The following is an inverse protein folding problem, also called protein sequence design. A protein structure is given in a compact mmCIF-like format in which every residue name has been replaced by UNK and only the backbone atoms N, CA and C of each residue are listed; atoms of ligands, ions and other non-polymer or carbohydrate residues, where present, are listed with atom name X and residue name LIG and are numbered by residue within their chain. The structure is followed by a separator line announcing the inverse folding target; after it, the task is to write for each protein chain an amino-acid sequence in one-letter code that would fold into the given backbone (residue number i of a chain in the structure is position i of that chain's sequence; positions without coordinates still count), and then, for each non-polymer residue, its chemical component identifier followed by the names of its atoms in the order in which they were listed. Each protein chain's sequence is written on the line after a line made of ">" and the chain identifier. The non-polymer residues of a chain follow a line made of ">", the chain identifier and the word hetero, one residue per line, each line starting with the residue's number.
data_IF_973186398054
#
_entry.id   IF_973186398054
#
_cell.length_a   1.000
_cell.length_b   1.000
_cell.length_c   1.000
_cell.angle_alpha   90.00
_cell.angle_beta   90.00
_cell.angle_gamma   90.00
#
_symmetry.space_group_name_H-M   'P 1'
#
loop_
_entity.id
_entity.type
_entity.pdbx_description
1 polymer ?
#
# COMPACT_ATOMS: atom_id res chain seq x y z
N UNK A 1 -82.86 27.64 -27.10
CA UNK A 1 -81.78 27.48 -27.74
C UNK A 1 -80.32 27.40 -26.76
N UNK A 2 -79.60 26.24 -26.50
CA UNK A 2 -78.20 26.28 -25.69
C UNK A 2 -77.28 26.30 -26.26
N UNK A 3 -76.09 27.39 -26.10
CA UNK A 3 -74.70 26.97 -26.85
C UNK A 3 -73.93 26.60 -25.22
N UNK A 4 -73.10 25.42 -25.90
CA UNK A 4 -72.29 24.89 -25.39
C UNK A 4 -71.05 25.34 -25.44
N UNK A 5 -70.37 25.00 -24.22
CA UNK A 5 -68.82 25.60 -23.84
C UNK A 5 -68.02 24.40 -24.68
N UNK A 6 -67.11 25.45 -24.99
CA UNK A 6 -65.46 23.95 -25.46
C UNK A 6 -64.51 24.45 -24.80
N UNK A 7 -63.80 22.90 -23.77
CA UNK A 7 -62.56 23.22 -23.46
C UNK A 7 -61.54 22.62 -24.12
N UNK A 8 -60.71 23.51 -24.03
CA UNK A 8 -59.64 24.01 -24.79
C UNK A 8 -58.62 22.70 -23.77
N UNK A 9 -57.95 21.32 -24.57
CA UNK A 9 -57.07 20.66 -23.66
C UNK A 9 -55.25 21.11 -24.38
N UNK A 10 -54.36 21.76 -23.41
CA UNK A 10 -52.87 21.61 -23.61
C UNK A 10 -52.12 20.89 -23.29
N UNK A 11 -51.86 19.59 -24.63
CA UNK A 11 -51.00 18.85 -24.40
C UNK A 11 -49.39 19.47 -24.23
N UNK A 12 -48.74 19.50 -23.57
CA UNK A 12 -47.50 19.76 -23.20
C UNK A 12 -46.56 18.42 -23.53
N UNK A 13 -45.92 18.77 -24.52
CA UNK A 13 -45.03 17.82 -24.74
C UNK A 13 -43.69 17.98 -24.34
N UNK A 14 -43.33 17.59 -23.46
CA UNK A 14 -42.23 17.39 -22.83
C UNK A 14 -40.97 16.74 -23.23
N UNK A 15 -40.17 16.84 -24.49
CA UNK A 15 -38.68 16.83 -24.86
C UNK A 15 -37.56 16.20 -23.97
N UNK A 16 -37.72 14.92 -23.39
CA UNK A 16 -36.60 14.81 -22.67
C UNK A 16 -35.24 14.06 -23.59
N UNK A 17 -34.44 15.10 -23.38
CA UNK A 17 -32.95 14.95 -24.27
C UNK A 17 -31.97 13.68 -23.10
N UNK A 18 -31.40 12.45 -23.43
CA UNK A 18 -31.24 11.87 -22.56
C UNK A 18 -29.67 12.73 -22.64
N UNK A 19 -29.66 12.67 -21.49
CA UNK A 19 -27.85 13.21 -20.92
C UNK A 19 -27.51 11.50 -21.10
N UNK A 20 -26.42 11.36 -22.29
CA UNK A 20 -25.82 10.25 -22.40
C UNK A 20 -24.16 11.05 -21.41
N UNK A 21 -24.01 10.53 -20.06
CA UNK A 21 -23.03 10.66 -19.52
C UNK A 21 -21.69 9.88 -20.07
N UNK A 22 -20.89 9.98 -20.78
CA UNK A 22 -20.00 9.08 -21.46
C UNK A 22 -18.67 9.21 -20.45
N UNK A 23 -19.03 8.37 -19.83
CA UNK A 23 -17.63 7.79 -18.56
C UNK A 23 -16.76 7.07 -19.30
N UNK A 24 -16.02 7.38 -20.05
CA UNK A 24 -15.34 7.02 -21.23
C UNK A 24 -14.33 6.44 -19.22
N UNK A 25 -14.03 5.25 -19.35
CA UNK A 25 -13.08 4.83 -18.54
C UNK A 25 -11.55 4.61 -18.84
N UNK A 26 -10.90 5.51 -18.20
CA UNK A 26 -9.31 5.82 -18.71
C UNK A 26 -9.29 4.50 -17.76
N UNK A 27 -8.75 3.18 -19.04
CA UNK A 27 -7.81 2.14 -19.19
C UNK A 27 -6.28 2.86 -18.34
N UNK A 28 -6.14 3.37 -17.60
CA UNK A 28 -4.92 3.96 -17.00
C UNK A 28 -4.28 2.58 -16.75
N UNK A 29 -3.07 2.27 -17.26
CA UNK A 29 -1.95 1.42 -17.12
C UNK A 29 -1.49 1.52 -16.01
N UNK A 30 -1.87 0.87 -14.99
CA UNK A 30 -1.02 0.93 -13.25
C UNK A 30 0.88 1.40 -14.01
N UNK A 31 1.29 2.50 -12.91
CA UNK A 31 2.37 2.92 -12.54
C UNK A 31 3.42 1.94 -12.29
N UNK A 32 4.09 0.54 -13.16
CA UNK A 32 5.57 -0.13 -12.91
C UNK A 32 6.79 0.64 -12.63
N UNK A 33 6.92 2.28 -12.67
CA UNK A 33 7.74 2.79 -12.50
C UNK A 33 7.51 2.90 -11.23
N UNK A 34 6.99 3.23 -10.63
CA UNK A 34 6.49 3.79 -8.89
C UNK A 34 6.66 5.29 -8.75
N UNK A 35 6.26 5.92 -9.64
CA UNK A 35 7.30 7.29 -9.66
C UNK A 35 6.52 8.05 -8.51
N UNK A 36 5.27 8.21 -8.36
CA UNK A 36 4.44 8.64 -7.19
C UNK A 36 4.95 8.11 -5.96
N UNK A 37 5.12 7.00 -5.52
CA UNK A 37 5.11 6.27 -4.23
C UNK A 37 6.98 6.61 -4.25
N UNK A 38 7.79 6.79 -5.03
CA UNK A 38 8.86 6.52 -5.03
C UNK A 38 9.75 8.30 -4.48
N UNK A 39 8.27 9.34 -5.11
CA UNK A 39 8.37 10.43 -4.96
C UNK A 39 7.88 10.52 -3.07
N UNK A 40 6.97 9.87 -3.00
CA UNK A 40 6.94 10.17 -1.40
C UNK A 40 7.68 9.24 -0.28
N UNK A 41 8.52 8.11 -0.81
CA UNK A 41 9.77 7.52 -0.02
C UNK A 41 10.36 8.41 -0.35
N UNK A 42 11.20 9.14 -1.13
CA UNK A 42 12.11 10.49 -0.96
C UNK A 42 12.20 11.11 0.06
N UNK A 43 10.77 12.30 0.04
CA UNK A 43 10.54 13.24 0.79
C UNK A 43 10.45 13.17 2.28
N UNK A 44 10.03 11.65 2.62
CA UNK A 44 9.79 11.38 4.06
C UNK A 44 10.47 10.07 4.54
N UNK A 45 11.38 9.39 3.71
CA UNK A 45 12.10 8.18 4.24
C UNK A 45 13.77 8.82 4.61
N UNK A 46 14.49 8.91 6.17
CA UNK A 46 15.29 10.07 6.22
C UNK A 46 16.41 8.75 6.53
N UNK A 47 17.24 8.45 6.31
CA UNK A 47 17.94 7.06 6.69
C UNK A 47 17.94 6.28 6.48
N UNK A 48 17.21 6.02 7.54
CA UNK A 48 16.61 4.32 7.43
C UNK A 48 15.16 4.47 8.14
N UNK A 49 14.65 5.89 8.67
CA UNK A 49 13.29 6.13 9.44
C UNK A 49 12.61 6.60 8.84
N UNK A 50 11.35 6.79 8.87
CA UNK A 50 10.24 7.24 8.24
C UNK A 50 9.75 8.93 9.30
N UNK A 51 10.31 10.05 8.79
CA UNK A 51 9.39 11.32 9.08
C UNK A 51 7.74 11.22 8.97
N UNK A 52 6.94 10.46 9.98
CA UNK A 52 5.25 10.16 10.19
C UNK A 52 5.01 12.14 10.64
N UNK A 53 5.29 12.58 11.11
CA UNK A 53 4.99 14.19 11.11
C UNK A 53 4.60 14.69 10.21
N UNK A 54 5.41 14.87 8.92
CA UNK A 54 5.86 15.45 7.84
C UNK A 54 4.77 14.77 6.82
N UNK A 55 4.65 12.79 6.62
CA UNK A 55 4.21 12.48 5.89
C UNK A 55 2.58 12.88 6.35
N UNK A 56 2.34 12.95 7.88
CA UNK A 56 0.89 12.86 7.92
C UNK A 56 -0.07 14.56 7.40
N UNK A 57 1.21 15.52 7.40
CA UNK A 57 0.78 16.31 6.74
C UNK A 57 0.13 16.65 5.38
N UNK A 58 1.22 15.71 5.00
CA UNK A 58 1.25 15.63 3.27
C UNK A 58 0.68 13.99 3.03
N UNK A 59 -0.21 14.05 3.63
CA UNK A 59 -1.28 12.75 3.68
C UNK A 59 -1.76 12.48 2.14
N UNK A 60 -1.82 13.46 1.17
CA UNK A 60 -2.71 13.44 -0.08
C UNK A 60 -1.93 12.33 -1.40
N UNK A 61 -0.36 12.54 -0.80
CA UNK A 61 -0.02 11.28 -2.16
C UNK A 61 0.42 9.96 -1.10
N UNK A 62 0.08 9.97 -0.26
CA UNK A 62 -0.20 8.74 0.49
C UNK A 62 -1.58 8.17 -0.09
N UNK A 63 -2.12 8.60 0.03
CA UNK A 63 -3.53 8.37 -0.63
C UNK A 63 -3.71 8.23 -1.54
N UNK A 64 -3.29 9.02 -2.90
CA UNK A 64 -3.17 8.68 -4.18
C UNK A 64 -2.32 7.49 -4.28
N UNK A 65 -1.27 7.19 -3.80
CA UNK A 65 -0.49 5.42 -3.90
C UNK A 65 -1.50 4.65 -3.62
N UNK A 66 -1.92 4.39 -2.45
CA UNK A 66 -2.60 3.23 -2.27
C UNK A 66 -4.05 3.39 -3.04
N UNK A 67 -4.31 4.69 -3.61
CA UNK A 67 -5.99 4.32 -4.10
C UNK A 67 -5.08 3.97 -5.53
N UNK A 68 -4.03 3.91 -5.96
CA UNK A 68 -3.23 3.00 -7.48
C UNK A 68 -3.23 1.71 -7.53
N UNK A 69 -2.97 1.07 -6.36
CA UNK A 69 -2.83 -0.16 -5.79
C UNK A 69 -3.80 -1.07 -5.77
N UNK A 70 -5.01 -0.19 -5.53
CA UNK A 70 -6.70 -0.77 -5.03
C UNK A 70 -7.38 -0.84 -6.46
N UNK A 71 -6.74 -0.18 -6.95
CA UNK A 71 -7.44 -0.59 -8.58
C UNK A 71 -7.04 -1.88 -9.33
N UNK A 72 -6.20 -2.23 -8.80
CA UNK A 72 -5.43 -3.45 -10.14
C UNK A 72 -6.73 -4.79 -9.72
N UNK A 73 -6.87 -5.18 -10.52
CA UNK A 73 -7.46 -6.60 -10.56
C UNK A 73 -6.76 -7.78 -10.65
N UNK A 74 -7.46 -9.19 -9.88
CA UNK A 74 -6.70 -10.27 -10.44
C UNK A 74 -6.30 -10.70 -11.54
N UNK A 75 -6.47 -9.96 -12.41
CA UNK A 75 -6.40 -10.20 -13.99
C UNK A 75 -5.09 -9.76 -14.16
N UNK A 76 -5.19 -8.36 -13.94
CA UNK A 76 -3.79 -7.60 -14.38
C UNK A 76 -2.69 -8.43 -13.32
N UNK A 77 -3.03 -8.67 -12.28
CA UNK A 77 -1.91 -9.62 -11.64
C UNK A 77 -1.11 -10.73 -11.83
N UNK A 78 -2.17 -11.34 -12.39
CA UNK A 78 -1.63 -12.64 -12.84
C UNK A 78 -1.24 -12.68 -14.22
N UNK A 79 -1.23 -11.56 -14.69
CA UNK A 79 -0.87 -11.07 -16.20
C UNK A 79 0.70 -10.91 -16.10
N UNK A 80 0.73 -10.22 -14.93
CA UNK A 80 2.39 -9.69 -14.92
C UNK A 80 3.30 -11.02 -14.48
N UNK A 81 4.45 -10.74 -15.11
CA UNK A 81 5.93 -11.12 -14.82
C UNK A 81 6.00 -11.50 -13.25
N UNK A 82 6.89 -12.55 -13.02
CA UNK A 82 6.88 -13.00 -11.58
C UNK A 82 7.67 -11.84 -10.55
N UNK A 83 8.62 -11.40 -11.25
CA UNK A 83 9.60 -10.15 -10.93
C UNK A 83 8.05 -8.86 -10.41
N UNK A 84 7.58 -8.94 -11.57
CA UNK A 84 6.65 -7.69 -11.23
C UNK A 84 5.62 -8.11 -10.04
N UNK A 85 4.40 -9.12 -10.23
CA UNK A 85 3.71 -9.24 -9.27
C UNK A 85 5.00 -9.52 -7.75
N UNK A 86 6.39 -9.83 -7.88
CA UNK A 86 6.72 -9.82 -6.07
C UNK A 86 6.88 -8.06 -5.98
N UNK A 87 7.13 -7.10 -6.94
CA UNK A 87 7.77 -5.68 -6.47
C UNK A 87 6.40 -5.17 -6.41
N UNK A 88 5.48 -5.68 -7.28
CA UNK A 88 3.67 -4.99 -6.37
C UNK A 88 3.47 -5.16 -4.93
N UNK A 89 3.51 -6.90 -4.56
CA UNK A 89 3.60 -7.30 -3.39
C UNK A 89 4.12 -6.58 -2.49
N UNK A 90 5.65 -6.35 -2.43
CA UNK A 90 6.38 -5.88 -1.71
C UNK A 90 5.93 -4.49 -1.36
N UNK A 91 5.77 -3.66 -2.50
CA UNK A 91 5.84 -2.16 -2.61
C UNK A 91 4.35 -1.86 -1.73
N UNK A 92 3.13 -2.51 -1.80
CA UNK A 92 1.71 -3.01 -1.28
C UNK A 92 2.08 -3.07 -0.33
N UNK A 93 2.56 -3.88 0.29
CA UNK A 93 2.61 -4.15 1.98
C UNK A 93 2.94 -2.93 2.40
N UNK A 94 4.11 -2.56 1.91
CA UNK A 94 5.27 -1.49 2.42
C UNK A 94 4.47 0.31 2.52
N UNK A 95 3.21 0.49 1.65
CA UNK A 95 2.39 1.79 1.35
C UNK A 95 1.46 1.59 2.40
N UNK A 96 0.71 0.09 2.39
CA UNK A 96 -0.19 0.07 3.23
C UNK A 96 0.11 -0.18 5.17
N UNK A 97 1.62 -0.90 4.86
CA UNK A 97 1.88 -0.31 6.22
C UNK A 97 2.35 1.57 6.61
N UNK A 98 2.65 1.93 5.43
CA UNK A 98 2.99 3.36 5.83
C UNK A 98 1.30 4.09 6.27
N UNK A 99 0.03 3.49 5.49
CA UNK A 99 -0.79 4.12 5.85
C UNK A 99 -1.77 4.27 7.20
N UNK A 100 -1.28 2.42 7.85
CA UNK A 100 -2.19 2.19 8.92
C UNK A 100 -1.37 3.17 9.95
N UNK A 101 -0.14 2.98 9.78
CA UNK A 101 0.67 4.10 10.77
C UNK A 101 -0.21 5.43 10.41
N UNK A 102 0.13 6.15 9.79
CA UNK A 102 -0.38 7.58 9.63
C UNK A 102 -2.09 7.73 9.84
N UNK A 103 -2.87 6.79 9.93
CA UNK A 103 -4.18 6.83 10.25
C UNK A 103 -4.12 6.98 11.91
N UNK A 104 -2.83 5.87 12.41
CA UNK A 104 -2.78 6.19 14.18
C UNK A 104 -1.94 7.14 14.69
N UNK A 105 -1.38 7.77 13.67
CA UNK A 105 -0.14 8.28 14.19
C UNK A 105 -0.66 10.12 15.25
N UNK A 106 0.03 10.23 16.32
CA UNK A 106 0.86 9.78 16.80
C UNK A 106 0.50 8.17 17.56
N UNK A 107 1.23 7.27 17.56
CA UNK A 107 0.98 6.04 18.01
C UNK A 107 0.84 6.22 19.77
N UNK A 108 0.09 5.96 20.59
CA UNK A 108 -0.27 6.03 21.79
C UNK A 108 -0.25 4.54 22.10
N UNK A 109 0.00 4.42 23.45
CA UNK A 109 0.08 3.12 24.42
C UNK A 109 -1.25 2.82 24.72
N UNK A 110 -1.94 1.59 24.53
CA UNK A 110 -3.48 1.36 24.80
C UNK A 110 -3.10 0.96 26.55
N UNK A 111 -4.13 1.27 27.59
CA UNK A 111 -3.74 1.04 28.68
C UNK A 111 -3.89 -0.14 29.11
N UNK A 112 -3.93 -1.44 28.56
CA UNK A 112 -4.15 -2.62 29.10
C UNK A 112 -2.69 -3.38 28.14
N UNK A 113 -2.17 -2.72 27.31
CA UNK A 113 -1.10 -3.48 26.59
C UNK A 113 -0.01 -2.90 27.28
N UNK A 114 0.91 -3.58 28.32
CA UNK A 114 2.28 -3.40 28.95
C UNK A 114 3.47 -3.84 28.27
N UNK A 115 2.67 -4.87 27.16
CA UNK A 115 3.68 -5.81 26.88
C UNK A 115 4.80 -5.19 25.50
N UNK A 116 4.00 -4.80 24.50
CA UNK A 116 4.45 -4.21 23.40
C UNK A 116 4.90 -2.31 23.94
N UNK A 117 5.66 -2.03 23.05
CA UNK A 117 6.03 -0.49 23.25
C UNK A 117 5.35 0.93 23.14
N UNK A 118 5.32 1.88 23.86
CA UNK A 118 4.22 2.88 23.74
C UNK A 118 3.81 3.33 22.48
N UNK A 119 4.70 3.50 21.07
CA UNK A 119 5.03 4.55 20.25
C UNK A 119 5.30 3.37 19.08
N UNK A 120 5.27 2.17 19.43
CA UNK A 120 5.22 0.90 18.59
C UNK A 120 3.59 0.46 17.39
N UNK A 121 3.90 0.37 16.16
CA UNK A 121 2.84 -0.24 15.52
C UNK A 121 1.93 -1.18 15.99
N UNK A 122 2.82 -2.15 17.07
CA UNK A 122 2.14 -3.44 17.67
C UNK A 122 0.63 -2.48 18.62
N UNK A 123 0.80 -1.42 19.27
CA UNK A 123 -0.32 -0.93 19.52
C UNK A 123 -1.76 -0.48 18.52
N UNK A 124 -1.28 -0.98 17.61
CA UNK A 124 -2.85 -0.69 16.52
C UNK A 124 -3.19 -2.09 16.69
N UNK A 125 -4.92 -2.30 16.95
CA UNK A 125 -5.22 -3.51 17.06
C UNK A 125 -5.60 -3.88 16.06
N UNK A 126 -5.31 -5.47 15.90
CA UNK A 126 -5.20 -6.25 14.55
C UNK A 126 -4.49 -5.60 13.11
N UNK A 127 -3.65 -4.65 13.61
CA UNK A 127 -3.01 -3.88 12.21
C UNK A 127 -2.44 -5.23 11.10
N UNK A 128 -2.12 -6.32 11.53
CA UNK A 128 -1.67 -7.36 10.31
C UNK A 128 -2.73 -8.17 9.81
N UNK A 129 -3.72 -8.42 10.70
CA UNK A 129 -4.71 -9.79 10.26
C UNK A 129 -6.38 -9.22 10.37
N UNK A 130 -6.15 -7.76 10.90
CA UNK A 130 -7.92 -7.38 11.06
C UNK A 130 -8.05 -6.35 9.56
N UNK A 131 -7.35 -5.38 9.59
CA UNK A 131 -7.14 -4.21 8.55
C UNK A 131 -7.20 -4.74 7.51
N UNK A 132 -7.99 -4.11 6.37
CA UNK A 132 -8.72 -4.66 5.23
C UNK A 132 -8.08 -3.46 4.29
N UNK A 133 -7.25 -4.07 2.81
CA UNK A 133 -7.08 -2.68 1.60
C UNK A 133 -7.29 -3.63 0.43
N UNK A 134 -8.58 -3.13 -0.41
CA UNK A 134 -8.57 -3.62 -1.87
C UNK A 134 -7.65 -3.70 -2.47
N UNK A 135 -6.78 -5.19 -3.35
CA UNK A 135 -6.14 -5.21 -4.16
C UNK A 135 -6.62 -6.38 -4.84
N UNK A 136 -6.16 -6.45 -6.09
CA UNK A 136 -6.11 -7.28 -6.54
C UNK A 136 -7.31 -8.44 -6.93
N UNK A 137 -8.73 -7.48 -6.66
CA UNK A 137 -10.03 -7.58 -6.84
C UNK A 137 -10.43 -8.15 -5.46
N UNK A 138 -9.91 -8.37 -4.34
CA UNK A 138 -10.13 -8.69 -2.97
C UNK A 138 -9.63 -7.87 -1.84
N UNK A 139 -10.20 -8.38 -1.04
CA UNK A 139 -10.33 -7.20 0.68
C UNK A 139 -8.86 -7.91 1.33
N UNK A 140 -7.96 -8.22 1.12
CA UNK A 140 -6.56 -8.59 1.84
C UNK A 140 -6.16 -7.51 2.93
N UNK A 141 -5.60 -8.78 4.09
CA UNK A 141 -4.95 -7.50 5.10
C UNK A 141 -3.29 -7.91 4.92
N UNK A 142 -2.41 -7.36 5.52
CA UNK A 142 -1.00 -7.22 5.60
C UNK A 142 -0.29 -8.92 5.70
N UNK A 143 -1.50 -9.56 6.42
CA UNK A 143 -0.83 -11.23 6.41
C UNK A 143 -1.39 -11.90 5.54
N UNK A 144 -2.19 -11.55 5.00
CA UNK A 144 -2.59 -11.96 3.53
C UNK A 144 -1.76 -12.14 2.53
N UNK A 145 -1.00 -10.70 2.15
CA UNK A 145 0.09 -10.19 1.36
C UNK A 145 1.37 -11.32 1.76
N UNK A 146 1.24 -10.79 2.94
CA UNK A 146 2.50 -11.63 3.14
C UNK A 146 2.62 -13.38 3.39
N UNK A 147 1.73 -13.40 3.80
CA UNK A 147 2.10 -15.15 4.43
C UNK A 147 1.42 -15.75 3.17
N UNK A 148 0.40 -14.94 2.59
CA UNK A 148 -0.74 -15.48 1.72
C UNK A 148 -0.15 -15.54 0.51
N UNK A 149 0.43 -14.68 -0.10
CA UNK A 149 0.91 -13.82 -1.01
C UNK A 149 2.23 -14.53 -1.93
N UNK A 150 3.14 -13.82 -0.72
CA UNK A 150 4.56 -13.67 -0.79
C UNK A 150 5.40 -15.10 -0.42
N UNK A 151 4.81 -15.58 0.90
CA UNK A 151 5.76 -16.63 1.78
C UNK A 151 5.21 -18.12 0.55
N UNK A 152 4.02 -17.74 0.23
CA UNK A 152 3.57 -19.36 -0.50
C UNK A 152 3.61 -19.64 -2.02
N UNK A 153 3.55 -18.29 -2.84
CA UNK A 153 4.10 -18.67 -4.23
C UNK A 153 5.22 -17.62 -4.35
N UNK A 154 6.08 -17.68 -3.52
CA UNK A 154 7.70 -17.46 -4.17
C UNK A 154 8.52 -17.91 -3.54
N UNK A 155 9.69 -18.66 -4.34
CA UNK A 155 10.72 -19.40 -3.41
C UNK A 155 11.96 -18.18 -3.15
N UNK A 156 11.16 -16.85 -2.38
CA UNK A 156 12.57 -15.63 -2.22
C UNK A 156 12.23 -15.33 -1.21
N UNK A 157 13.28 -15.99 -0.18
CA UNK A 157 13.65 -15.64 1.22
C UNK A 157 14.25 -13.99 1.59
N UNK A 158 14.32 -13.31 0.47
CA UNK A 158 15.03 -11.64 0.79
C UNK A 158 14.02 -11.21 0.68
N UNK A 159 12.65 -11.46 0.63
CA UNK A 159 11.61 -10.25 1.04
C UNK A 159 11.22 -10.34 2.50
N UNK A 160 11.60 -11.02 3.04
CA UNK A 160 11.62 -10.89 4.54
C UNK A 160 13.01 -9.40 4.80
N UNK A 161 13.40 -9.20 4.30
CA UNK A 161 14.57 -7.65 4.09
C UNK A 161 14.05 -6.88 3.44
N UNK A 162 12.64 -6.85 2.63
CA UNK A 162 11.90 -5.87 1.92
C UNK A 162 10.80 -5.52 2.08
N UNK A 163 9.72 -6.25 2.69
CA UNK A 163 8.46 -6.18 3.51
C UNK A 163 9.26 -5.64 4.92
N UNK A 164 8.42 -4.36 5.24
CA UNK A 164 8.91 -3.37 6.27
C UNK A 164 7.60 -3.36 7.54
N UNK A 165 7.96 -4.09 8.50
CA UNK A 165 7.10 -4.36 9.90
C UNK A 165 7.05 -3.08 10.72
N UNK A 166 7.39 -1.97 10.05
CA UNK A 166 7.56 -0.71 10.70
C UNK A 166 8.14 -1.14 12.52
N UNK A 167 9.28 -2.00 12.51
CA UNK A 167 9.75 -1.88 14.15
C UNK A 167 10.97 -1.72 13.70
N UNK A 168 11.62 -0.76 14.95
CA UNK A 168 13.07 -0.50 14.94
C UNK A 168 14.36 -1.43 14.42
N UNK A 169 13.80 -2.75 15.18
CA UNK A 169 14.62 -3.91 14.84
C UNK A 169 14.51 -4.28 13.45
N UNK A 170 13.70 -4.01 12.62
CA UNK A 170 13.38 -4.67 11.48
C UNK A 170 14.58 -3.72 10.02
N UNK A 171 14.30 -5.03 9.30
CA UNK A 171 15.10 -4.07 7.96
C UNK A 171 14.26 -2.52 7.61
N UNK A 172 15.04 -1.88 7.65
CA UNK A 172 14.82 -0.09 7.27
C UNK A 172 13.96 -0.33 5.77
N UNK A 173 12.51 0.40 5.92
CA UNK A 173 12.21 0.95 4.72
C UNK A 173 13.23 1.70 3.56
N UNK A 174 13.16 1.43 2.28
CA UNK A 174 14.28 2.12 1.71
C UNK A 174 13.39 3.12 1.43
N UNK A 175 13.97 4.46 0.63
CA UNK A 175 14.03 4.99 0.37
C UNK A 175 13.70 5.36 -1.17
N UNK A 176 13.34 4.14 -1.81
CA UNK A 176 13.19 3.76 -3.31
C UNK A 176 12.29 2.76 -3.21
N UNK A 177 11.43 2.31 -4.27
CA UNK A 177 10.17 1.18 -4.41
C UNK A 177 10.95 0.33 -5.15
N UNK A 178 10.48 -0.86 -4.77
CA UNK A 178 10.67 -2.03 -5.94
C UNK A 178 10.32 -2.07 -6.65
N UNK A 179 11.38 -2.57 -8.22
CA UNK A 179 10.64 -2.49 -9.38
C UNK A 179 11.33 -3.67 -10.14
N UNK A 180 10.37 -4.27 -11.22
CA UNK A 180 10.43 -5.55 -11.38
C UNK A 180 12.16 -5.80 -12.34
N UNK A 181 12.30 -4.82 -12.98
CA UNK A 181 14.13 -4.93 -14.11
C UNK A 181 15.26 -4.47 -13.08
N UNK A 182 14.79 -4.32 -11.58
CA UNK A 182 16.22 -3.85 -10.72
C UNK A 182 15.40 -5.06 -9.73
N UNK A 183 14.63 -5.80 -9.46
CA UNK A 183 14.08 -6.56 -8.27
C UNK A 183 15.36 -7.24 -7.29
N UNK A 184 15.89 -8.43 -8.59
CA UNK A 184 17.03 -9.10 -7.43
C UNK A 184 18.01 -8.39 -7.12
N UNK A 185 18.74 -7.19 -7.98
CA UNK A 185 19.64 -6.23 -7.04
C UNK A 185 19.14 -5.58 -5.99
N UNK A 186 18.04 -5.05 -5.82
CA UNK A 186 17.22 -4.43 -5.03
C UNK A 186 17.22 -5.37 -3.51
N UNK A 187 17.05 -6.68 -3.56
CA UNK A 187 16.48 -7.41 -2.69
C UNK A 187 18.14 -7.78 -2.32
N UNK A 188 18.72 -8.28 -2.93
CA UNK A 188 20.37 -8.48 -3.00
C UNK A 188 21.17 -7.09 -2.02
N UNK A 189 20.62 -5.82 -2.42
CA UNK A 189 21.53 -5.18 -1.61
C UNK A 189 20.30 -5.18 -0.26
N UNK A 190 19.24 -5.11 -0.02
CA UNK A 190 18.17 -5.16 1.50
C UNK A 190 18.46 -6.23 2.28
N UNK A 191 19.22 -7.30 1.39
CA UNK A 191 19.37 -8.68 2.39
C UNK A 191 20.80 -7.93 3.07
N UNK A 192 21.87 -7.68 1.70
CA UNK A 192 23.40 -7.37 2.51
C UNK A 192 23.55 -6.28 3.50
N UNK A 193 22.82 -5.24 3.34
CA UNK A 193 22.79 -3.85 3.98
C UNK A 193 21.88 -4.16 5.61
N UNK A 194 21.26 -4.86 5.59
CA UNK A 194 20.78 -5.58 6.88
C UNK A 194 21.73 -6.45 7.61
N UNK A 195 21.91 -7.51 7.06
CA UNK A 195 22.64 -8.17 7.71
C UNK A 195 24.24 -7.36 8.16
N UNK A 196 24.84 -6.34 7.69
CA UNK A 196 25.62 -5.56 7.82
C UNK A 196 25.36 -4.82 8.45
N UNK A 197 23.95 -4.69 9.22
CA UNK A 197 23.73 -3.43 10.44
C UNK A 197 24.18 -3.99 11.70
N UNK A 198 24.05 -2.88 12.56
CA UNK A 198 24.22 -3.01 14.30
C UNK A 198 22.92 -4.06 14.72
N UNK A 199 22.15 -4.16 13.65
CA UNK A 199 20.84 -4.97 14.04
C UNK A 199 20.54 -6.15 12.95
N UNK A 200 21.57 -6.73 12.45
CA UNK A 200 22.27 -7.93 11.41
C UNK A 200 23.17 -8.44 12.12
N UNK A 201 23.48 -9.22 11.72
CA UNK A 201 24.58 -10.35 12.10
C UNK A 201 26.31 -9.47 12.10
N UNK A 202 27.05 -9.79 13.62
CA UNK A 202 27.59 -9.21 13.85
C UNK A 202 29.09 -10.57 14.33
N UNK A 203 30.07 -10.41 13.63
CA UNK A 203 31.13 -11.96 13.91
C UNK A 203 32.03 -10.83 14.72
N UNK A 204 32.07 -11.49 16.30
CA UNK A 204 33.31 -10.65 16.86
C UNK A 204 34.11 -12.15 18.00
N UNK A 205 35.79 -12.19 17.27
CA UNK A 205 36.39 -13.35 17.50
C UNK A 205 35.66 -14.59 17.23
N UNK A 206 35.44 -15.95 18.31
CA UNK A 206 34.93 -16.88 17.51
C UNK A 206 33.47 -17.03 17.96
N UNK A 207 32.60 -15.77 18.02
CA UNK A 207 31.46 -15.51 18.64
C UNK A 207 30.72 -15.12 17.10
N UNK A 208 29.19 -15.53 16.73
CA UNK A 208 28.63 -15.14 16.21
C UNK A 208 27.56 -14.42 17.07
N UNK A 209 27.27 -12.83 16.95
CA UNK A 209 26.26 -12.53 17.40
C UNK A 209 25.14 -12.24 16.40
N UNK A 210 23.55 -12.79 16.57
CA UNK A 210 22.38 -12.82 15.95
C UNK A 210 21.17 -12.20 16.59
#
# INVERSE_FOLDING_TARGET
>A
VPIRTLSALLISFCLTTPLTSNSGLQNSTFDHTYATYGRLLREHVVDTRVDYTTLKKNRSTLDEVVQAFSQITESDFTNWSTPRQLAFLINAYNIFTLQVIIDHYPIERRWFDFWNPANSIKQIPGVWSTLRWQMSGTQLTLDDIEHNMLRRNYAEPRIHFAVNCAAISCPPLKSEPYVDMRLERQLALATRDFLASDNGIRVEDDYLHV
#
